data_IF_732528577499
#
_entry.id   IF_732528577499
#
_cell.length_a   1.000
_cell.length_b   1.000
_cell.length_c   1.000
_cell.angle_alpha   90.00
_cell.angle_beta   90.00
_cell.angle_gamma   90.00
#
_symmetry.space_group_name_H-M   'P 1'
#
loop_
_entity.id
_entity.type
_entity.pdbx_description
1 polymer ?
#
# COMPACT_ATOMS: atom_id res chain seq x y z
N UNK A 1 18.45 -8.14 -5.15
CA UNK A 1 17.15 -7.98 -4.09
C UNK A 1 15.91 -8.03 -4.44
N UNK A 2 15.26 -9.12 -4.09
CA UNK A 2 13.74 -10.05 -5.20
C UNK A 2 12.56 -9.35 -4.13
N UNK A 3 11.44 -8.54 -5.44
CA UNK A 3 10.39 -8.61 -4.37
C UNK A 3 9.06 -8.92 -4.43
N UNK A 4 8.33 -9.61 -3.92
CA UNK A 4 7.25 -10.02 -3.56
C UNK A 4 5.72 -9.12 -2.86
N UNK A 5 4.89 -8.81 -3.89
CA UNK A 5 4.04 -8.47 -3.40
C UNK A 5 2.79 -8.86 -3.22
N UNK A 6 2.36 -8.49 -1.70
CA UNK A 6 1.68 -9.29 -1.12
C UNK A 6 0.48 -8.29 -0.34
N UNK A 7 -1.11 -8.94 -0.72
CA UNK A 7 -2.29 -7.51 0.31
C UNK A 7 -1.98 -7.36 1.72
N UNK A 8 -2.48 -6.99 2.35
CA UNK A 8 -2.48 -7.14 3.51
C UNK A 8 -2.32 -8.18 4.31
N UNK A 9 -1.15 -8.46 5.06
CA UNK A 9 -0.69 -9.74 5.44
C UNK A 9 -0.84 -9.78 7.32
N UNK A 10 -1.08 -8.54 7.79
CA UNK A 10 -1.31 -8.34 9.67
C UNK A 10 -1.92 -9.63 9.98
N UNK A 11 -3.44 -10.13 9.16
CA UNK A 11 -3.95 -11.56 10.16
C UNK A 11 -3.75 -12.51 9.11
N UNK A 12 -2.45 -12.71 8.47
CA UNK A 12 -2.33 -14.20 8.42
C UNK A 12 -0.66 -14.53 8.24
N UNK A 13 -0.63 -14.53 9.45
CA UNK A 13 1.00 -14.63 10.03
C UNK A 13 1.40 -16.06 9.20
N UNK A 14 0.95 -17.28 8.94
CA UNK A 14 1.11 -18.22 7.98
C UNK A 14 1.59 -18.15 6.83
N UNK A 15 0.91 -17.41 6.08
CA UNK A 15 1.31 -16.96 5.33
C UNK A 15 3.02 -15.90 4.94
N UNK A 16 2.87 -15.29 5.72
CA UNK A 16 4.22 -14.37 5.81
C UNK A 16 5.12 -15.45 5.98
N UNK A 17 5.17 -16.56 7.36
CA UNK A 17 5.95 -17.35 7.70
C UNK A 17 6.17 -18.58 6.44
N UNK A 18 5.47 -19.11 5.57
CA UNK A 18 5.63 -19.54 4.76
C UNK A 18 6.82 -18.65 3.41
N UNK A 19 6.05 -17.63 2.97
CA UNK A 19 6.99 -17.18 2.38
C UNK A 19 8.16 -16.49 2.79
N UNK A 20 8.50 -16.30 4.02
CA UNK A 20 9.97 -16.14 4.84
C UNK A 20 10.57 -17.29 4.72
N UNK A 21 10.20 -18.54 5.32
CA UNK A 21 10.68 -19.60 4.85
C UNK A 21 11.59 -20.17 3.73
N UNK A 22 10.79 -19.95 2.49
CA UNK A 22 11.32 -19.82 1.02
C UNK A 22 12.23 -18.95 0.83
N UNK A 23 12.18 -17.59 1.12
CA UNK A 23 13.41 -16.52 1.03
C UNK A 23 14.42 -17.02 1.56
N UNK A 24 14.24 -17.34 3.39
CA UNK A 24 15.58 -17.94 3.60
C UNK A 24 16.52 -19.42 3.16
N UNK A 25 15.76 -20.28 2.37
CA UNK A 25 16.02 -21.38 1.93
C UNK A 25 17.07 -21.09 0.65
N UNK A 26 16.19 -20.26 -0.31
CA UNK A 26 16.51 -20.01 -1.68
C UNK A 26 16.84 -18.60 -2.08
N UNK A 27 16.75 -17.10 -1.32
CA UNK A 27 17.21 -16.09 -1.59
C UNK A 27 18.01 -15.56 -0.82
N UNK A 28 19.03 -14.50 -1.36
CA UNK A 28 20.11 -13.67 -0.57
C UNK A 28 19.57 -12.78 -0.02
N UNK A 29 18.72 -12.04 -0.69
CA UNK A 29 18.34 -10.79 -0.22
C UNK A 29 16.58 -10.60 -0.70
N UNK A 30 15.34 -10.15 0.00
CA UNK A 30 13.87 -10.08 -0.30
C UNK A 30 13.27 -9.59 0.36
N UNK A 31 12.05 -8.87 -0.22
CA UNK A 31 11.25 -7.65 0.53
C UNK A 31 10.18 -8.26 0.24
N UNK A 32 9.08 -8.02 1.17
CA UNK A 32 7.92 -8.42 0.90
C UNK A 32 7.55 -6.56 0.83
N UNK A 33 6.22 -6.32 -0.21
CA UNK A 33 6.23 -5.01 -0.82
C UNK A 33 4.10 -5.74 -0.30
N UNK A 34 3.35 -4.75 0.61
CA UNK A 34 2.39 -4.63 1.05
C UNK A 34 1.88 -3.12 0.66
N UNK A 35 0.44 -2.70 0.71
CA UNK A 35 -0.18 -1.73 0.53
C UNK A 35 -0.31 -0.70 2.05
N UNK A 36 0.63 0.21 2.21
CA UNK A 36 0.45 0.92 3.46
C UNK A 36 -0.03 1.93 3.26
N UNK A 37 -1.48 3.01 3.81
CA UNK A 37 -1.99 3.49 3.22
C UNK A 37 -2.76 4.10 4.88
N UNK A 38 -3.05 5.55 5.08
CA UNK A 38 -3.35 6.14 6.09
C UNK A 38 -4.39 7.34 5.96
N UNK A 39 -5.50 7.49 6.91
CA UNK A 39 -6.37 8.59 6.55
C UNK A 39 -5.89 9.06 7.88
N UNK A 40 -5.44 10.40 8.74
CA UNK A 40 -5.48 11.03 9.27
C UNK A 40 -7.14 11.64 9.89
N UNK A 41 -8.03 12.09 8.89
CA UNK A 41 -8.71 12.50 9.23
C UNK A 41 -9.88 11.29 10.12
N UNK A 42 -10.01 10.31 9.74
CA UNK A 42 -10.35 9.15 10.20
C UNK A 42 -10.28 8.13 11.02
N UNK A 43 -8.81 7.77 10.86
CA UNK A 43 -7.83 7.05 11.21
C UNK A 43 -7.93 5.47 10.42
N UNK A 44 -8.92 5.53 9.48
CA UNK A 44 -8.93 4.50 8.57
C UNK A 44 -7.39 3.72 8.06
N UNK A 45 -6.86 2.23 8.51
CA UNK A 45 -5.43 1.83 7.94
C UNK A 45 -5.68 0.89 6.80
N UNK A 46 -6.56 1.16 6.16
CA UNK A 46 -6.75 0.16 4.81
C UNK A 46 -6.15 0.83 3.64
N UNK A 47 -6.83 0.23 2.57
CA UNK A 47 -6.25 0.48 0.88
C UNK A 47 -6.89 1.64 0.83
N UNK A 48 -6.62 3.25 0.44
CA UNK A 48 -7.34 4.05 -0.09
C UNK A 48 -7.62 4.02 -1.72
N UNK A 49 -8.75 4.24 -1.63
CA UNK A 49 -9.00 3.83 -3.33
C UNK A 49 -9.13 4.78 -4.29
N UNK A 50 -8.65 4.54 -5.80
CA UNK A 50 -8.46 5.63 -6.47
C UNK A 50 -9.91 5.45 -7.21
N UNK A 51 -10.79 6.25 -7.74
CA UNK A 51 -12.46 6.61 -7.69
C UNK A 51 -12.04 7.61 -9.13
N UNK A 52 -12.72 8.07 -9.89
CA UNK A 52 -12.98 8.70 -10.91
C UNK A 52 -13.77 10.03 -10.86
N UNK A 53 -13.07 11.12 -11.11
CA UNK A 53 -14.19 12.47 -10.86
C UNK A 53 -14.95 12.85 -11.81
N UNK A 54 -15.98 14.37 -11.39
CA UNK A 54 -16.62 14.37 -12.67
C UNK A 54 -15.94 14.76 -14.24
N UNK A 55 -15.33 15.31 -14.02
CA UNK A 55 -14.39 15.41 -15.22
C UNK A 55 -13.28 13.85 -15.62
N UNK A 56 -13.71 12.92 -15.24
CA UNK A 56 -12.93 11.83 -15.39
C UNK A 56 -11.30 11.28 -14.96
N UNK A 57 -10.86 13.11 -14.23
CA UNK A 57 -9.69 12.51 -13.43
C UNK A 57 -9.51 11.91 -12.30
N UNK A 58 -8.91 10.63 -12.49
CA UNK A 58 -8.96 9.48 -11.38
C UNK A 58 -7.72 10.34 -9.94
N UNK A 59 -8.87 10.38 -9.02
CA UNK A 59 -8.63 11.07 -8.00
C UNK A 59 -8.28 10.04 -6.29
N UNK A 60 -7.86 10.12 -5.45
CA UNK A 60 -7.41 9.35 -3.85
C UNK A 60 -8.91 9.61 -3.34
N UNK A 61 -9.45 8.89 -2.30
CA UNK A 61 -10.34 8.71 -1.77
C UNK A 61 -10.45 7.60 -1.00
N UNK A 62 -10.63 8.04 0.84
CA UNK A 62 -10.80 7.23 1.75
C UNK A 62 -12.18 6.82 1.29
N UNK A 63 -12.33 5.01 1.69
CA UNK A 63 -13.23 4.47 1.47
C UNK A 63 -14.49 4.52 2.96
N UNK A 64 -13.70 5.16 3.68
CA UNK A 64 -14.45 4.94 5.50
C UNK A 64 -15.38 6.55 5.44
N UNK A 65 -14.64 7.77 5.23
CA UNK A 65 -14.93 8.65 5.48
C UNK A 65 -15.08 10.10 3.74
N UNK A 66 -14.57 9.69 2.86
CA UNK A 66 -14.47 10.12 1.40
C UNK A 66 -13.48 11.23 1.79
N UNK A 67 -12.23 11.48 2.74
CA UNK A 67 -11.75 12.08 2.35
C UNK A 67 -11.08 12.16 1.17
N UNK A 68 -10.38 13.69 0.39
CA UNK A 68 -9.70 13.83 -0.61
C UNK A 68 -8.55 14.28 -0.52
N UNK A 69 -8.77 15.06 0.66
CA UNK A 69 -7.24 16.10 1.13
C UNK A 69 -5.72 15.19 1.32
N UNK A 70 -5.18 15.58 0.14
CA UNK A 70 -3.91 14.63 0.32
C UNK A 70 -2.82 15.04 1.55
N UNK A 71 -3.09 16.41 2.02
CA UNK A 71 -2.26 16.63 3.31
C UNK A 71 -2.55 15.37 4.50
N UNK A 72 -4.11 15.10 4.68
CA UNK A 72 -4.43 14.30 5.57
C UNK A 72 -4.50 13.02 5.24
N UNK A 73 -3.97 12.14 4.09
CA UNK A 73 -4.13 11.05 3.15
C UNK A 73 -2.20 10.73 3.05
N UNK A 74 -2.15 9.36 3.66
CA UNK A 74 -0.98 9.18 3.52
C UNK A 74 -1.30 8.09 2.40
N UNK A 75 -0.85 7.93 1.28
CA UNK A 75 -0.57 6.74 0.17
C UNK A 75 1.18 6.20 -0.19
N UNK A 76 1.32 4.80 0.93
CA UNK A 76 2.73 4.83 0.48
C UNK A 76 3.16 3.70 -0.29
N UNK A 77 3.65 3.80 -1.36
CA UNK A 77 3.86 2.68 -2.34
C UNK A 77 5.51 2.48 -2.47
N UNK A 78 6.24 1.59 -3.24
CA UNK A 78 7.09 0.42 -3.08
C UNK A 78 7.23 0.70 -4.74
N UNK A 79 7.38 1.55 -5.88
CA UNK A 79 7.16 1.05 -7.18
C UNK A 79 9.19 0.89 -8.06
N UNK A 80 9.90 1.50 -7.45
CA UNK A 80 11.40 1.40 -7.84
C UNK A 80 12.21 1.02 -6.58
N UNK A 81 12.16 0.32 -5.47
CA UNK A 81 13.06 0.23 -4.38
C UNK A 81 12.79 0.84 -3.31
N UNK A 82 12.07 2.19 -3.37
CA UNK A 82 12.47 3.27 -2.43
C UNK A 82 10.84 3.54 -2.22
N UNK A 83 10.60 3.43 -1.16
CA UNK A 83 9.29 3.80 -0.44
C UNK A 83 8.79 5.26 -0.63
N UNK A 84 8.01 5.45 -1.39
CA UNK A 84 7.39 7.05 -1.43
C UNK A 84 6.26 7.46 -1.81
N UNK A 85 5.68 8.56 -1.18
CA UNK A 85 4.63 9.22 -0.83
C UNK A 85 3.73 9.57 -2.25
N UNK A 86 4.41 9.83 -2.68
CA UNK A 86 3.72 10.72 -4.53
C UNK A 86 2.57 9.78 -4.60
N UNK A 87 1.49 10.81 -4.71
CA UNK A 87 0.31 10.12 -5.64
C UNK A 87 0.57 10.54 -6.84
N UNK A 88 0.57 9.08 -7.33
CA UNK A 88 1.00 8.93 -8.87
C UNK A 88 0.28 9.05 -10.49
N UNK A 89 -0.52 10.10 -9.72
CA UNK A 89 -1.49 10.53 -10.92
C UNK A 89 -1.69 12.51 -10.90
N UNK A 90 -0.35 12.41 -10.82
CA UNK A 90 -0.12 13.92 -11.01
C UNK A 90 0.33 13.95 -13.00
#
# INVERSE_FOLDING_TARGET
>A
ISYVEVPNLQGNTEAVLAVMRFIYDNIVYAELNTKSDYCEKCGYDGEIRIVPDEDGKLIWECPNCGNRDQDELFVARRTCGYIGTQFWNQ
#
